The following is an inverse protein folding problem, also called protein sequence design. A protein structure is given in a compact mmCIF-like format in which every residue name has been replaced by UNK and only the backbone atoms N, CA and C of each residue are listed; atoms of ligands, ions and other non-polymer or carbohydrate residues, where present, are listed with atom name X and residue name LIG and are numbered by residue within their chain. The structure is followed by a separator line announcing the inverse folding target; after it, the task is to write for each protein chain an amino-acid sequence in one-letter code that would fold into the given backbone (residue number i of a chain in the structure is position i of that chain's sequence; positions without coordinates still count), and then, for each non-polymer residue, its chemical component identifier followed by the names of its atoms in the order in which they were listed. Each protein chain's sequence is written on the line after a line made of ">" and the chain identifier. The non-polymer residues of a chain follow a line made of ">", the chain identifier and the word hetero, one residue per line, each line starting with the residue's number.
data_IF_771065318232
#
_entry.id   IF_771065318232
#
_cell.length_a   1.000
_cell.length_b   1.000
_cell.length_c   1.000
_cell.angle_alpha   90.00
_cell.angle_beta   90.00
_cell.angle_gamma   90.00
#
_symmetry.space_group_name_H-M   'P 1'
#
loop_
_entity.id
_entity.type
_entity.pdbx_description
1 polymer ?
#
# COMPACT_ATOMS: atom_id res chain seq x y z
N UNK A 1 15.20 15.68 -20.11
CA UNK A 1 14.94 14.81 -20.27
C UNK A 1 14.68 14.00 -18.32
N UNK A 2 13.79 13.09 -18.14
CA UNK A 2 13.82 12.33 -17.00
C UNK A 2 14.54 11.22 -16.74
N UNK A 3 15.33 11.14 -15.49
CA UNK A 3 16.17 9.93 -15.41
C UNK A 3 15.97 8.79 -15.49
N UNK A 4 16.53 7.62 -16.06
CA UNK A 4 16.17 6.36 -16.26
C UNK A 4 15.12 5.75 -15.00
N UNK A 5 14.12 5.30 -15.17
CA UNK A 5 13.10 4.92 -13.74
C UNK A 5 12.39 5.17 -13.08
N UNK A 6 12.62 7.08 -12.99
CA UNK A 6 12.01 8.11 -12.32
C UNK A 6 10.72 7.49 -12.46
N UNK A 7 9.94 7.31 -13.22
CA UNK A 7 8.49 6.97 -13.55
C UNK A 7 8.43 5.22 -12.55
N UNK A 8 8.49 4.45 -13.11
CA UNK A 8 8.69 3.57 -12.06
C UNK A 8 8.77 3.61 -10.44
N UNK A 9 9.62 4.52 -10.24
CA UNK A 9 9.81 4.69 -8.82
C UNK A 9 8.52 5.52 -8.50
N UNK A 10 8.11 6.34 -9.20
CA UNK A 10 6.99 7.00 -9.07
C UNK A 10 5.36 6.43 -8.60
N UNK A 11 5.39 5.29 -9.56
CA UNK A 11 4.15 4.79 -9.69
C UNK A 11 4.22 3.57 -8.00
N UNK A 12 5.49 3.01 -7.83
CA UNK A 12 6.14 1.94 -7.09
C UNK A 12 5.90 2.57 -5.61
N UNK A 13 6.60 3.71 -5.81
CA UNK A 13 6.59 4.47 -4.26
C UNK A 13 4.89 5.39 -3.73
N UNK A 14 3.89 5.77 -4.77
CA UNK A 14 2.82 5.58 -4.58
C UNK A 14 2.03 4.48 -4.04
N UNK A 15 2.46 3.47 -4.72
CA UNK A 15 1.17 2.69 -4.80
C UNK A 15 1.64 1.50 -3.10
N UNK A 16 2.72 1.95 -2.36
CA UNK A 16 3.14 1.39 -1.24
C UNK A 16 2.31 2.33 -0.35
N UNK A 17 1.66 3.09 -0.32
CA UNK A 17 0.64 3.75 0.86
C UNK A 17 -0.15 2.84 1.19
N UNK A 18 -0.69 2.55 0.03
CA UNK A 18 -2.35 1.14 0.03
C UNK A 18 -1.82 0.08 1.03
N UNK A 19 -0.81 -0.41 0.82
CA UNK A 19 0.40 -1.70 1.41
C UNK A 19 0.80 -1.42 2.85
N UNK A 20 0.87 -0.31 2.89
CA UNK A 20 1.43 0.35 4.18
C UNK A 20 -0.21 0.44 5.36
N UNK A 21 -0.98 0.95 5.03
CA UNK A 21 -2.21 1.76 5.37
C UNK A 21 -2.92 0.06 5.99
N UNK A 22 -2.91 -1.07 5.15
CA UNK A 22 -3.85 -1.96 5.48
C UNK A 22 -3.19 -2.89 6.79
N UNK A 23 -1.69 -3.14 6.82
CA UNK A 23 -1.62 -3.76 7.81
C UNK A 23 -1.57 -2.85 9.44
N UNK A 24 -1.35 -1.40 9.11
CA UNK A 24 -1.89 -0.42 10.64
C UNK A 24 -3.21 -0.03 10.63
N UNK A 25 -4.21 -0.78 9.96
CA UNK A 25 -5.90 -0.46 10.08
C UNK A 25 -6.12 -1.74 10.92
N UNK A 26 -5.24 -3.30 9.93
CA UNK A 26 -6.07 -4.32 10.67
C UNK A 26 -5.27 -4.71 11.93
N UNK A 27 -4.34 -3.81 12.04
CA UNK A 27 -3.36 -4.33 13.09
C UNK A 27 -4.29 -3.26 14.44
N UNK A 28 -5.34 -2.57 14.25
CA UNK A 28 -5.98 -1.54 14.82
C UNK A 28 -7.22 -2.24 15.51
N UNK A 29 -7.42 -3.53 14.88
CA UNK A 29 -9.12 -3.94 15.25
C UNK A 29 -8.75 -4.51 16.58
N UNK A 30 -10.44 -4.57 17.14
CA UNK A 30 -10.57 -5.01 18.64
C UNK A 30 -10.31 -7.30 17.86
N UNK A 31 -11.00 -7.24 17.54
CA UNK A 31 -10.63 -8.89 17.13
C UNK A 31 -9.79 -9.69 16.34
N UNK A 32 -8.64 -8.96 16.10
CA UNK A 32 -7.20 -9.87 15.22
C UNK A 32 -6.87 -10.88 16.20
N UNK A 33 -6.60 -11.75 15.21
CA UNK A 33 -5.48 -12.72 16.40
C UNK A 33 -3.98 -12.20 16.46
N UNK A 34 -3.21 -12.79 17.77
CA UNK A 34 -2.24 -12.05 18.28
C UNK A 34 -1.28 -11.96 16.85
N UNK A 35 -0.98 -12.82 15.88
CA UNK A 35 -0.19 -12.23 14.37
C UNK A 35 -0.39 -11.35 13.79
N UNK A 36 -1.10 -10.47 14.00
CA UNK A 36 -1.86 -9.41 13.47
C UNK A 36 -1.70 -7.85 14.20
N UNK A 37 -1.23 -8.24 15.76
CA UNK A 37 -1.40 -6.96 16.64
C UNK A 37 -0.23 -6.46 16.40
N UNK A 38 -0.10 -5.67 17.50
CA UNK A 38 1.28 -4.61 17.37
C UNK A 38 2.58 -5.31 17.92
N UNK A 39 3.29 -5.84 17.52
CA UNK A 39 4.37 -4.93 16.44
C UNK A 39 4.08 -5.45 14.95
N UNK A 40 3.48 -6.07 14.75
CA UNK A 40 3.78 -7.03 13.20
C UNK A 40 3.74 -5.61 12.25
N UNK A 41 3.39 -4.63 12.31
CA UNK A 41 3.41 -3.88 11.17
C UNK A 41 4.74 -3.52 11.08
N UNK A 42 5.13 -3.00 12.38
CA UNK A 42 6.81 -2.97 12.16
C UNK A 42 7.39 -3.61 11.74
N UNK A 43 7.48 -5.37 12.22
CA UNK A 43 8.34 -5.91 11.76
C UNK A 43 8.47 -6.23 10.13
N UNK A 44 6.78 -5.99 9.55
CA UNK A 44 6.69 -6.46 8.02
C UNK A 44 7.17 -5.11 7.72
N UNK A 45 6.83 -4.14 7.95
CA UNK A 45 7.96 -2.49 7.48
C UNK A 45 9.42 -3.30 7.32
N UNK A 46 9.92 -3.48 8.27
CA UNK A 46 11.54 -3.95 8.21
C UNK A 46 11.89 -5.14 7.62
N UNK A 47 10.82 -6.16 7.30
CA UNK A 47 10.95 -7.15 5.91
C UNK A 47 11.29 -6.71 4.72
N UNK A 48 10.18 -5.81 5.11
CA UNK A 48 10.14 -5.36 3.51
C UNK A 48 11.63 -4.43 3.03
N UNK A 49 11.95 -3.41 3.66
CA UNK A 49 13.16 -3.23 3.76
C UNK A 49 14.47 -4.53 3.57
N UNK A 50 14.37 -5.27 3.97
CA UNK A 50 15.31 -6.23 4.28
C UNK A 50 15.46 -7.36 2.85
N UNK A 51 14.12 -7.53 2.50
CA UNK A 51 14.07 -9.07 1.49
C UNK A 51 12.58 -8.71 0.19
N UNK A 52 12.29 -7.18 0.38
CA UNK A 52 11.61 -6.67 -0.61
C UNK A 52 9.94 -6.74 0.05
N UNK A 53 9.25 -5.89 -0.52
CA UNK A 53 7.82 -5.53 -0.24
C UNK A 53 6.95 -6.84 -1.30
N UNK A 54 7.68 -7.57 -2.20
CA UNK A 54 6.86 -8.41 -3.03
C UNK A 54 6.63 -10.08 -2.07
N UNK A 55 7.86 -10.22 -1.25
CA UNK A 55 7.74 -11.41 -0.55
C UNK A 55 7.10 -11.34 0.52
N UNK A 56 7.20 -10.33 1.01
CA UNK A 56 6.72 -9.80 2.85
C UNK A 56 4.77 -9.66 2.77
N UNK A 57 4.89 -8.55 1.58
CA UNK A 57 3.06 -8.35 1.67
C UNK A 57 2.42 -9.19 1.23
N UNK A 58 2.81 -10.32 0.40
CA UNK A 58 2.55 -11.53 -0.24
C UNK A 58 1.86 -12.88 0.69
N UNK A 59 3.01 -12.65 1.78
CA UNK A 59 3.13 -13.53 3.02
C UNK A 59 1.93 -12.94 3.77
N UNK A 60 1.61 -11.70 4.08
CA UNK A 60 1.18 -11.20 5.29
C UNK A 60 -0.58 -11.37 3.99
N UNK A 61 -0.88 -11.35 2.73
CA UNK A 61 -2.03 -11.47 2.81
C UNK A 61 -2.17 -12.71 2.66
N UNK A 62 -1.50 -14.31 2.47
CA UNK A 62 -1.71 -15.27 2.34
C UNK A 62 -1.68 -15.15 3.98
N UNK A 63 -1.46 -15.43 5.21
CA UNK A 63 -1.47 -15.19 6.71
C UNK A 63 -3.12 -14.46 6.65
N UNK A 64 -3.44 -13.66 6.34
CA UNK A 64 -4.46 -12.92 6.19
C UNK A 64 -5.94 -13.87 5.67
N UNK A 65 -5.55 -14.30 4.64
CA UNK A 65 -6.38 -15.43 4.11
C UNK A 65 -6.92 -16.84 4.72
N UNK A 66 -5.27 -17.49 5.07
CA UNK A 66 -5.10 -18.85 5.74
C UNK A 66 -5.64 -18.45 7.16
N UNK A 67 -5.68 -17.36 7.92
CA UNK A 67 -6.44 -17.44 9.45
C UNK A 67 -7.84 -16.79 9.28
N UNK A 68 -8.49 -16.92 8.09
CA UNK A 68 -9.79 -16.34 7.92
C UNK A 68 -10.27 -14.45 8.57
N UNK A 69 -8.89 -13.98 8.52
CA UNK A 69 -8.54 -12.45 9.06
C UNK A 69 -10.02 -12.05 7.98
N UNK A 70 -10.14 -12.34 6.58
CA UNK A 70 -10.89 -11.12 5.79
C UNK A 70 -12.30 -11.38 6.01
N UNK A 71 -12.87 -13.19 6.20
CA UNK A 71 -14.19 -13.09 6.53
C UNK A 71 -14.59 -12.79 7.82
N UNK A 72 -14.12 -11.97 8.59
CA UNK A 72 -14.71 -11.39 9.75
C UNK A 72 -16.22 -10.53 9.43
N UNK A 73 -17.09 -11.49 10.25
CA UNK A 73 -18.61 -10.95 10.20
C UNK A 73 -18.69 -10.01 11.22
N UNK A 74 -19.15 -9.04 10.60
CA UNK A 74 -20.37 -7.84 11.35
C UNK A 74 -20.31 -8.05 12.69
N UNK A 75 -19.49 -7.22 13.40
CA UNK A 75 -19.57 -7.32 14.93
C UNK A 75 -18.65 -6.05 15.47
N UNK A 76 -18.62 -5.98 16.83
CA UNK A 76 -17.65 -5.05 17.41
C UNK A 76 -16.18 -5.71 17.37
N UNK A 77 -15.93 -6.35 17.38
CA UNK A 77 -14.43 -6.92 16.55
C UNK A 77 -13.78 -6.55 15.41
N UNK A 78 -14.39 -6.27 14.75
CA UNK A 78 -14.28 -5.43 13.16
C UNK A 78 -13.64 -4.09 13.35
N UNK A 79 -14.31 -3.02 14.59
CA UNK A 79 -14.73 -1.85 14.95
C UNK A 79 -13.04 -1.22 15.16
N UNK A 80 -12.87 -0.31 14.36
CA UNK A 80 -11.29 0.38 14.83
C UNK A 80 -12.02 1.24 15.73
N UNK A 81 -11.10 1.34 16.43
CA UNK A 81 -11.39 2.84 17.86
C UNK A 81 -10.36 4.24 16.80
N UNK A 82 -11.43 5.24 16.92
CA UNK A 82 -11.32 7.01 16.37
C UNK A 82 -9.77 7.16 17.10
N UNK A 83 -9.24 6.62 18.04
CA UNK A 83 -7.73 6.51 18.34
C UNK A 83 -6.71 6.09 17.73
N UNK A 84 -7.02 5.23 17.11
CA UNK A 84 -6.00 4.09 16.35
C UNK A 84 -6.56 5.05 14.99
N UNK A 85 -7.57 4.89 14.67
CA UNK A 85 -7.70 5.32 13.11
C UNK A 85 -6.89 6.60 12.60
N UNK A 86 -7.14 7.52 13.88
CA UNK A 86 -6.59 9.38 13.52
C UNK A 86 -5.16 9.01 13.32
N UNK A 87 -4.64 8.12 14.28
CA UNK A 87 -3.08 7.86 14.36
C UNK A 87 -2.46 6.88 13.17
N UNK A 88 -3.41 6.23 13.03
CA UNK A 88 -2.72 5.35 11.67
C UNK A 88 -3.19 6.56 10.35
N UNK A 89 -3.90 7.17 10.06
CA UNK A 89 -4.11 8.10 9.17
C UNK A 89 -2.68 9.14 9.26
N UNK A 90 -2.39 9.92 10.44
CA UNK A 90 -1.43 10.58 10.67
C UNK A 90 -0.05 9.53 10.49
N UNK A 91 0.38 8.32 10.70
CA UNK A 91 1.27 7.40 10.70
C UNK A 91 1.41 7.40 9.05
N UNK A 92 0.49 7.31 8.33
CA UNK A 92 0.44 7.27 6.86
C UNK A 92 0.95 8.37 5.97
N UNK A 93 0.21 9.68 6.46
CA UNK A 93 1.07 10.95 5.66
C UNK A 93 2.11 11.15 6.22
N UNK A 94 2.40 11.24 7.73
CA UNK A 94 3.65 11.77 7.90
C UNK A 94 4.52 10.60 8.11
N UNK A 95 4.20 9.12 8.49
CA UNK A 95 5.66 8.44 8.81
C UNK A 95 6.00 8.01 7.18
N UNK A 96 5.04 7.92 6.10
CA UNK A 96 5.05 7.10 4.86
C UNK A 96 5.38 7.97 4.28
N UNK A 97 3.86 8.80 3.86
CA UNK A 97 4.26 9.66 2.17
C UNK A 97 5.04 10.58 1.84
N UNK A 98 4.88 11.34 3.33
CA UNK A 98 5.36 12.84 3.51
C UNK A 98 6.99 12.27 2.91
N UNK A 99 8.07 11.36 3.90
CA UNK A 99 9.19 10.82 3.31
C UNK A 99 9.29 10.48 1.65
N UNK A 100 8.46 10.02 1.25
CA UNK A 100 8.28 9.25 0.19
C UNK A 100 8.54 10.60 -1.01
N UNK A 101 7.10 11.39 -0.56
CA UNK A 101 7.48 12.51 -1.55
C UNK A 101 8.05 12.91 -1.49
N UNK A 102 9.43 13.41 -0.53
CA UNK A 102 10.48 13.91 -0.58
C UNK A 102 11.93 13.32 -1.07
N UNK A 103 12.24 11.89 -0.63
CA UNK A 103 12.79 10.95 -1.83
C UNK A 103 12.27 10.85 -3.15
N UNK A 104 11.36 10.70 -3.48
CA UNK A 104 10.65 11.12 -4.83
C UNK A 104 11.22 12.30 -6.10
N UNK A 105 11.23 13.80 -5.20
CA UNK A 105 11.21 15.10 -5.05
C UNK A 105 12.72 15.27 -5.60
N UNK A 106 13.05 15.24 -4.45
CA UNK A 106 14.61 15.71 -4.56
C UNK A 106 15.87 14.71 -4.68
N UNK A 107 15.86 13.31 -4.38
CA UNK A 107 16.51 11.99 -5.25
C UNK A 107 17.89 12.37 -4.59
N UNK A 108 17.60 12.92 -3.54
CA UNK A 108 19.10 13.19 -2.98
C UNK A 108 19.43 11.55 -1.91
N UNK A 109 21.01 11.84 -2.39
CA UNK A 109 21.25 10.00 -1.32
C UNK A 109 20.90 10.03 -0.12
N UNK A 110 21.20 11.19 0.77
CA UNK A 110 20.55 11.07 2.42
C UNK A 110 19.53 11.21 2.58
N UNK A 111 18.86 11.63 1.63
CA UNK A 111 17.17 12.12 1.80
C UNK A 111 16.79 10.34 1.66
N UNK A 112 17.23 9.67 0.16
CA UNK A 112 16.88 8.06 0.36
C UNK A 112 17.64 7.33 0.85
N UNK A 113 18.59 7.58 1.69
CA UNK A 113 19.22 7.03 2.88
C UNK A 113 18.26 7.02 3.99
N UNK A 114 17.57 8.39 4.63
CA UNK A 114 16.18 8.56 5.75
C UNK A 114 15.24 7.69 5.45
N UNK A 115 14.64 7.72 4.23
CA UNK A 115 13.21 7.30 3.63
C UNK A 115 13.56 5.32 3.78
N UNK A 116 14.73 4.89 3.94
CA UNK A 116 14.90 3.60 4.10
C UNK A 116 14.56 3.19 5.49
N UNK A 117 14.52 3.98 7.05
CA UNK A 117 13.82 3.88 7.59
C UNK A 117 11.89 4.07 7.62
N UNK A 118 11.60 4.29 6.59
CA UNK A 118 9.83 4.64 6.66
C UNK A 118 9.32 3.55 7.89
N UNK A 119 9.74 2.41 8.32
CA UNK A 119 8.68 1.47 9.26
C UNK A 119 9.34 2.06 10.59
N UNK A 120 10.39 2.81 10.69
CA UNK A 120 10.65 3.66 12.27
C UNK A 120 9.61 4.41 12.01
N UNK A 121 9.92 5.54 10.62
CA UNK A 121 9.15 7.01 11.00
C UNK A 121 7.77 6.62 11.06
N UNK A 122 6.74 5.68 10.41
CA UNK A 122 5.28 5.14 10.54
C UNK A 122 4.91 4.94 12.05
N UNK A 123 6.01 4.05 12.40
CA UNK A 123 5.77 3.80 13.88
C UNK A 123 5.83 4.97 15.00
N UNK A 124 7.14 5.89 15.10
CA UNK A 124 7.26 7.36 15.70
C UNK A 124 5.98 8.48 15.75
N UNK A 125 5.66 8.30 14.33
CA UNK A 125 4.48 9.34 14.04
C UNK A 125 3.21 8.54 14.16
N UNK A 126 3.00 7.21 14.62
CA UNK A 126 1.62 6.76 14.97
C UNK A 126 1.37 7.21 16.71
N UNK A 127 3.13 6.53 17.24
CA UNK A 127 3.14 6.69 18.90
C UNK A 127 3.27 7.97 19.24
N UNK A 128 3.44 9.04 18.83
CA UNK A 128 3.58 10.83 19.06
C UNK A 128 2.07 10.84 18.88
N UNK A 129 1.14 10.93 17.70
CA UNK A 129 -0.43 10.85 17.60
C UNK A 129 -0.69 10.34 18.93
N UNK A 130 -0.62 8.81 19.47
CA UNK A 130 -1.67 8.61 19.80
C UNK A 130 -1.05 9.39 21.64
N UNK A 131 0.60 9.83 21.50
CA UNK A 131 0.91 10.07 22.79
C UNK A 131 0.28 11.84 23.06
N UNK A 132 -0.16 12.77 22.09
CA UNK A 132 -0.59 13.71 22.42
C UNK A 132 -2.06 14.15 22.12
N UNK A 133 -2.67 13.12 21.94
CA UNK A 133 -4.06 13.11 21.54
C UNK A 133 -4.62 12.85 22.51
N UNK A 134 -6.07 13.68 22.84
CA UNK A 134 -7.01 13.67 23.96
C UNK A 134 -7.85 12.34 23.92
N UNK A 135 -7.83 11.35 24.93
CA UNK A 135 -8.47 10.32 25.82
C UNK A 135 -10.11 10.46 25.10
N UNK A 136 -10.54 10.42 24.19
CA UNK A 136 -11.78 10.88 23.33
C UNK A 136 -11.86 8.85 23.05
N UNK A 137 -12.85 8.76 23.12
CA UNK A 137 -13.63 7.35 22.64
C UNK A 137 -14.10 7.65 20.93
N UNK A 138 -14.45 6.81 20.21
CA UNK A 138 -15.73 6.94 18.95
C UNK A 138 -14.85 5.57 18.16
N UNK A 139 -16.07 5.61 17.15
CA UNK A 139 -16.50 4.78 16.37
C UNK A 139 -14.64 5.27 14.83
N UNK A 140 -13.81 4.90 14.35
CA UNK A 140 -12.85 5.21 13.22
C UNK A 140 -13.32 5.11 12.57
N UNK A 141 -14.75 4.64 11.97
CA UNK A 141 -14.66 4.42 10.72
C UNK A 141 -14.59 5.14 9.27
N UNK A 142 -15.10 5.83 9.47
CA UNK A 142 -14.75 7.40 8.96
C UNK A 142 -13.50 7.67 8.63
N UNK A 143 -12.71 7.60 9.27
CA UNK A 143 -11.31 7.74 9.62
C UNK A 143 -10.36 6.48 8.70
N UNK A 144 -10.88 5.81 8.94
CA UNK A 144 -10.11 4.48 8.06
C UNK A 144 -10.58 4.74 6.60
N UNK A 145 -12.14 4.73 6.51
CA UNK A 145 -12.26 5.26 4.70
C UNK A 145 -11.68 6.53 4.53
N UNK A 146 -11.16 7.77 5.20
CA UNK A 146 -9.86 8.63 5.06
C UNK A 146 -8.70 8.41 4.46
N UNK A 147 -8.02 7.05 5.27
CA UNK A 147 -6.79 6.78 5.31
C UNK A 147 -6.92 6.14 3.99
N UNK A 148 -8.05 5.40 2.98
CA UNK A 148 -7.51 4.59 2.43
C UNK A 148 -8.18 5.22 1.01
N UNK A 149 -9.31 6.40 0.96
CA UNK A 149 -9.00 7.28 0.52
C UNK A 149 -7.69 8.18 0.34
N UNK A 150 -7.25 8.38 1.31
CA UNK A 150 -5.62 9.05 0.76
C UNK A 150 -4.59 8.37 0.19
N UNK A 151 -4.98 7.01 0.60
CA UNK A 151 -3.48 5.89 -0.19
C UNK A 151 -4.41 6.05 -1.67
N UNK A 152 -5.38 6.12 -1.93
CA UNK A 152 -6.36 6.19 -3.78
C UNK A 152 -5.84 7.08 -4.00
N UNK A 153 -6.22 8.74 -3.49
CA UNK A 153 -5.58 9.55 -4.39
C UNK A 153 -3.87 10.13 -4.24
N UNK A 154 -3.14 9.30 -3.31
CA UNK A 154 -1.68 8.97 -3.37
C UNK A 154 -1.63 8.15 -4.27
N UNK A 155 -1.67 7.18 -5.09
CA UNK A 155 -1.84 6.29 -5.91
C UNK A 155 -2.05 6.86 -7.41
N UNK A 156 -3.66 7.11 -7.70
CA UNK A 156 -3.63 8.28 -8.54
C UNK A 156 -2.43 8.91 -8.76
N UNK A 157 -2.11 10.23 -8.25
CA UNK A 157 -1.04 11.19 -8.27
C UNK A 157 -0.14 10.32 -9.12
N UNK A 158 1.08 9.56 -8.07
CA UNK A 158 2.22 8.79 -8.40
C UNK A 158 1.53 8.21 -9.68
N UNK A 159 0.89 7.29 -10.47
CA UNK A 159 0.14 6.87 -11.24
C UNK A 159 0.26 7.95 -12.69
N UNK A 160 -0.71 8.93 -12.26
CA UNK A 160 -0.77 9.97 -13.48
C UNK A 160 0.80 10.74 -13.36
N UNK A 161 1.66 11.24 -12.34
CA UNK A 161 2.92 11.84 -12.53
C UNK A 161 4.00 10.41 -13.45
N UNK A 162 3.83 9.01 -13.31
CA UNK A 162 4.58 7.96 -13.85
C UNK A 162 4.38 8.44 -15.65
N UNK A 163 2.96 8.56 -15.62
CA UNK A 163 2.33 8.59 -17.21
C UNK A 163 2.70 9.58 -17.69
N UNK A 164 2.74 10.70 -17.12
CA UNK A 164 3.35 12.04 -17.43
C UNK A 164 4.42 12.26 -17.15
N UNK A 165 5.59 11.91 -17.37
CA UNK A 165 6.83 11.75 -17.23
C UNK A 165 7.12 10.42 -18.33
N UNK A 166 6.47 9.50 -18.93
CA UNK A 166 6.86 8.98 -19.96
C UNK A 166 6.39 9.98 -21.46
N UNK A 167 5.70 10.74 -21.19
CA UNK A 167 5.76 11.61 -22.77
C UNK A 167 4.37 10.89 -23.46
N UNK A 168 4.47 11.48 -24.84
CA UNK A 168 3.32 10.53 -25.99
C UNK A 168 3.92 9.88 -26.27
N UNK A 169 4.54 8.44 -25.11
CA UNK A 169 5.25 7.46 -25.85
C UNK A 169 4.80 6.29 -24.99
N UNK A 170 2.89 6.36 -25.49
CA UNK A 170 2.69 5.06 -24.71
C UNK A 170 2.81 3.84 -25.02
N UNK A 171 3.41 3.50 -26.60
CA UNK A 171 4.18 2.40 -26.26
C UNK A 171 5.24 1.42 -26.05
N UNK A 172 6.31 3.15 -25.44
CA UNK A 172 7.13 2.53 -24.44
C UNK A 172 7.19 2.36 -23.12
N UNK A 173 5.62 2.94 -22.61
CA UNK A 173 5.42 2.68 -21.21
C UNK A 173 4.56 1.46 -21.07
N UNK A 174 4.05 0.97 -22.33
CA UNK A 174 3.36 -0.04 -22.26
C UNK A 174 4.43 -1.13 -22.75
N UNK A 175 6.00 -1.55 -23.54
CA UNK A 175 6.95 -2.26 -23.04
C UNK A 175 7.83 -2.08 -22.18
N UNK A 176 7.57 -1.35 -21.00
CA UNK A 176 7.92 -1.24 -19.68
C UNK A 176 7.12 -1.61 -18.85
N UNK A 177 6.11 -1.85 -19.17
CA UNK A 177 5.12 -2.71 -17.87
C UNK A 177 5.51 -4.23 -17.41
N UNK A 178 5.42 -5.52 -18.95
CA UNK A 178 6.43 -6.63 -18.56
C UNK A 178 7.44 -6.05 -18.25
N UNK A 179 8.41 -6.83 -17.25
CA UNK A 179 9.93 -6.53 -16.79
C UNK A 179 10.40 -7.26 -17.49
N UNK A 180 11.76 -7.11 -17.85
CA UNK A 180 12.39 -7.66 -18.68
C UNK A 180 12.56 -9.43 -18.03
N UNK A 181 12.25 -10.68 -18.68
CA UNK A 181 12.85 -11.53 -18.18
C UNK A 181 14.13 -12.22 -18.29
N UNK A 182 14.46 -11.39 -19.41
CA UNK A 182 16.10 -11.44 -19.69
C UNK A 182 16.96 -10.64 -18.32
N UNK A 183 17.92 -11.43 -17.80
CA UNK A 183 18.83 -10.52 -16.91
C UNK A 183 20.00 -9.58 -17.99
N UNK A 184 19.93 -8.61 -16.99
CA UNK A 184 20.42 -7.61 -18.03
C UNK A 184 21.45 -7.53 -18.59
N UNK A 185 22.24 -7.60 -19.88
CA UNK A 185 23.18 -8.23 -20.44
C UNK A 185 24.43 -7.87 -19.55
N UNK A 186 25.25 -8.81 -18.96
CA UNK A 186 26.77 -8.21 -17.94
C UNK A 186 27.81 -7.52 -18.16
N UNK A 187 28.08 -7.87 -20.01
CA UNK A 187 28.71 -6.91 -20.54
C UNK A 187 28.22 -5.60 -20.73
N UNK A 188 28.49 -4.67 -19.77
CA UNK A 188 28.24 -2.73 -19.36
C UNK A 188 26.49 -2.93 -18.58
N UNK A 189 26.30 -3.96 -17.68
CA UNK A 189 25.04 -2.99 -16.78
C UNK A 189 25.47 -2.57 -15.51
N UNK A 190 24.91 -1.46 -15.00
CA UNK A 190 25.40 -1.15 -14.04
C UNK A 190 24.93 -1.56 -12.68
N UNK A 191 25.11 -1.28 -11.51
CA UNK A 191 24.98 -1.49 -10.55
C UNK A 191 23.03 -1.13 -10.35
N UNK A 192 22.87 0.26 -10.76
CA UNK A 192 21.88 1.06 -10.62
C UNK A 192 20.67 0.47 -11.58
N UNK A 193 20.85 0.18 -12.65
CA UNK A 193 20.24 -1.09 -13.90
C UNK A 193 19.66 -1.99 -13.21
N UNK A 194 20.79 -3.08 -12.61
CA UNK A 194 20.24 -3.97 -12.10
C UNK A 194 19.62 -3.67 -10.63
N UNK A 195 19.32 -3.01 -9.69
CA UNK A 195 18.22 -2.05 -8.86
C UNK A 195 17.22 -1.79 -9.57
N UNK A 196 17.14 -1.23 -10.56
CA UNK A 196 15.79 -0.93 -10.70
C UNK A 196 15.14 -2.30 -11.34
N UNK A 197 15.80 -2.84 -12.23
CA UNK A 197 14.69 -3.92 -12.29
C UNK A 197 14.32 -4.96 -11.28
N UNK A 198 15.35 -4.88 -10.33
CA UNK A 198 14.77 -5.46 -9.58
C UNK A 198 14.02 -4.95 -8.18
N UNK A 199 13.76 -3.46 -8.41
CA UNK A 199 12.60 -3.24 -7.71
C UNK A 199 11.19 -3.16 -8.30
N UNK A 200 11.24 -3.09 -10.05
CA UNK A 200 10.15 -3.07 -11.06
C UNK A 200 9.57 -4.81 -10.62
N UNK A 201 10.30 -5.66 -10.59
CA UNK A 201 9.88 -6.84 -10.35
C UNK A 201 8.98 -7.03 -8.94
N UNK A 202 9.83 -5.94 -7.98
CA UNK A 202 9.29 -6.23 -6.38
C UNK A 202 7.96 -5.49 -6.87
N UNK A 203 8.17 -4.35 -7.62
CA UNK A 203 6.33 -3.51 -7.41
C UNK A 203 5.28 -4.52 -8.19
N UNK A 204 5.88 -5.47 -9.02
CA UNK A 204 4.92 -5.82 -10.13
C UNK A 204 4.50 -7.52 -9.34
N UNK A 205 5.09 -8.04 -8.87
CA UNK A 205 4.87 -9.37 -7.91
C UNK A 205 4.21 -8.83 -6.68
N UNK A 206 4.14 -7.42 -5.93
CA UNK A 206 3.47 -7.18 -4.93
C UNK A 206 1.91 -6.76 -5.36
N UNK A 207 2.07 -5.74 -6.79
CA UNK A 207 0.67 -5.48 -7.41
C UNK A 207 0.06 -6.34 -7.34
N UNK A 208 0.47 -7.56 -8.38
CA UNK A 208 -0.55 -8.64 -8.85
C UNK A 208 -0.69 -9.11 -7.46
N UNK A 209 0.13 -9.71 -6.67
CA UNK A 209 0.04 -10.76 -5.48
C UNK A 209 -1.90 -9.87 -4.54
N UNK A 210 -1.39 -8.76 -4.19
CA UNK A 210 -2.38 -7.67 -3.50
C UNK A 210 -3.65 -7.46 -4.35
N UNK A 211 -3.47 -7.65 -5.61
CA UNK A 211 -4.85 -7.37 -6.69
C UNK A 211 -5.46 -8.79 -7.08
N UNK A 212 -5.15 -9.61 -6.80
CA UNK A 212 -5.78 -11.35 -6.64
C UNK A 212 -5.65 -11.49 -4.95
N UNK A 213 -5.64 -11.17 -4.47
CA UNK A 213 -5.49 -11.00 -2.38
C UNK A 213 -6.95 -10.56 -2.42
N UNK A 214 -7.46 -9.26 -3.11
CA UNK A 214 -8.82 -8.38 -3.08
C UNK A 214 -9.61 -9.25 -3.55
N UNK A 215 -9.34 -10.16 -4.06
CA UNK A 215 -10.35 -11.27 -4.69
C UNK A 215 -10.91 -12.35 -3.43
N UNK A 216 -10.35 -12.34 -2.54
CA UNK A 216 -10.91 -13.66 -1.41
C UNK A 216 -11.83 -12.33 0.15
N UNK A 217 -11.50 -11.01 -0.67
CA UNK A 217 -12.61 -10.45 0.35
C UNK A 217 -14.00 -10.35 -0.08
N UNK A 218 -14.38 -10.83 -1.58
CA UNK A 218 -15.98 -11.29 -2.26
C UNK A 218 -16.87 -12.04 -1.33
N UNK A 219 -17.79 -12.28 -1.18
CA UNK A 219 -18.84 -12.57 -0.19
C UNK A 219 -19.75 -13.30 -1.48
N UNK A 220 -19.75 -13.30 -2.90
CA UNK A 220 -19.90 -13.90 -4.06
C UNK A 220 -19.49 -13.55 -5.35
N UNK A 221 -19.90 -14.48 -6.18
CA UNK A 221 -19.27 -14.72 -7.90
C UNK A 221 -19.46 -13.54 -8.38
N UNK A 222 -20.75 -13.10 -8.34
CA UNK A 222 -21.08 -11.39 -8.83
C UNK A 222 -19.66 -10.50 -8.13
N UNK A 223 -19.90 -10.57 -6.62
CA UNK A 223 -18.91 -9.40 -6.05
C UNK A 223 -17.40 -9.67 -6.64
N UNK A 224 -16.73 -11.26 -6.98
CA UNK A 224 -15.94 -11.29 -7.31
C UNK A 224 -15.52 -10.45 -9.21
N UNK A 225 -16.70 -10.80 -9.67
CA UNK A 225 -16.54 -10.31 -11.36
C UNK A 225 -16.57 -8.32 -10.93
N UNK A 226 -17.30 -7.87 -9.83
CA UNK A 226 -16.86 -6.52 -9.86
C UNK A 226 -15.35 -6.10 -9.12
N UNK A 227 -14.89 -7.15 -8.28
CA UNK A 227 -13.73 -6.95 -8.10
C UNK A 227 -12.87 -6.95 -9.51
N UNK A 228 -12.88 -7.82 -9.70
CA UNK A 228 -11.97 -8.31 -11.28
C UNK A 228 -12.38 -7.04 -11.96
N UNK A 229 -13.17 -6.33 -12.38
CA UNK A 229 -13.75 -5.37 -13.62
C UNK A 229 -13.20 -4.68 -13.06
N UNK A 230 -13.88 -3.77 -11.52
CA UNK A 230 -12.56 -2.51 -11.27
C UNK A 230 -11.34 -3.06 -10.67
N UNK A 231 -10.29 -3.55 -10.34
CA UNK A 231 -9.35 -4.21 -10.69
C UNK A 231 -8.38 -3.82 -12.16
N UNK A 232 -9.37 -4.64 -13.25
CA UNK A 232 -8.44 -4.48 -14.53
C UNK A 232 -8.74 -2.52 -15.11
N UNK A 233 -9.48 -2.27 -14.53
CA UNK A 233 -10.01 -0.78 -14.97
C UNK A 233 -9.44 0.07 -13.88
N UNK A 234 -9.23 -0.14 -12.79
CA UNK A 234 -8.53 0.85 -12.18
C UNK A 234 -6.85 0.99 -12.07
N UNK A 235 -6.24 -0.34 -12.36
CA UNK A 235 -5.20 -0.66 -12.14
C UNK A 235 -4.11 0.47 -12.94
N UNK A 236 -4.50 0.56 -14.78
CA UNK A 236 -3.71 1.04 -15.85
C UNK A 236 -4.31 2.83 -15.37
N UNK A 237 -5.41 2.75 -14.92
CA UNK A 237 -5.89 4.26 -14.97
C UNK A 237 -5.49 5.33 -13.61
N UNK A 238 -5.09 4.26 -12.59
CA UNK A 238 -5.02 5.23 -11.10
C UNK A 238 -3.61 4.49 -10.79
N UNK A 239 -3.32 3.11 -10.63
CA UNK A 239 -2.54 2.26 -10.18
C UNK A 239 -2.82 1.32 -9.49
N UNK A 240 -2.55 0.47 -9.22
CA UNK A 240 -2.81 -0.72 -8.19
C UNK A 240 -2.68 -0.16 -6.99
N UNK A 241 -2.00 0.73 -6.45
CA UNK A 241 -2.94 1.15 -5.08
C UNK A 241 -4.14 1.46 -4.32
N UNK A 242 -4.24 2.51 -5.62
CA UNK A 242 -5.78 2.26 -5.75
C UNK A 242 -6.86 1.68 -6.49
N UNK A 243 -6.23 0.96 -6.86
CA UNK A 243 -7.46 -0.36 -7.04
C UNK A 243 -7.50 -1.12 -5.73
N UNK A 244 -6.38 -1.22 -4.82
CA UNK A 244 -6.87 -2.12 -3.86
C UNK A 244 -7.07 -1.12 -2.89
N UNK A 245 -6.92 0.15 -2.82
CA UNK A 245 -7.68 0.66 -1.37
C UNK A 245 -9.00 1.11 -1.60
N UNK A 246 -9.19 0.81 -2.81
CA UNK A 246 -10.92 1.44 -3.43
C UNK A 246 -11.47 -0.39 -2.74
N UNK A 247 -10.95 -1.12 -3.05
CA UNK A 247 -11.85 -2.74 -2.84
C UNK A 247 -11.65 -2.33 -1.36
N UNK A 248 -10.43 -2.07 -0.27
CA UNK A 248 -10.76 -2.23 1.20
C UNK A 248 -11.64 -0.74 1.44
N UNK A 249 -11.99 0.49 1.13
CA UNK A 249 -12.59 0.97 1.20
C UNK A 249 -14.52 0.45 1.14
N UNK A 250 -14.67 -0.38 0.08
CA UNK A 250 -15.33 -1.41 -0.07
C UNK A 250 -16.09 -2.18 1.05
N UNK A 251 -15.05 -2.67 1.41
CA UNK A 251 -14.96 -4.11 2.78
C UNK A 251 -15.03 -3.48 3.79
N UNK A 252 -14.60 -1.88 3.85
CA UNK A 252 -14.72 -1.15 5.21
C UNK A 252 -16.66 -1.15 5.34
N UNK A 253 -16.91 -0.44 4.16
CA UNK A 253 -18.33 -0.47 4.00
C UNK A 253 -19.43 -1.29 4.34
N UNK A 254 -18.86 -2.61 3.94
CA UNK A 254 -19.19 -4.10 4.40
C UNK A 254 -19.63 -4.25 5.76
N UNK A 255 -18.64 -4.27 6.78
CA UNK A 255 -18.01 -4.33 7.79
C UNK A 255 -19.10 -3.40 8.71
N UNK A 256 -18.75 -2.31 8.38
CA UNK A 256 -19.80 -1.19 9.41
C UNK A 256 -21.23 -0.40 8.74
N UNK A 257 -21.74 -0.64 8.08
CA UNK A 257 -22.35 -0.21 6.86
C UNK A 257 -23.93 -0.71 7.34
N UNK A 258 -23.64 -1.22 8.40
CA UNK A 258 -25.48 -1.81 9.61
C UNK A 258 -25.75 -1.01 10.63
N UNK A 259 -24.55 0.00 11.39
CA UNK A 259 -24.98 0.80 11.99
C UNK A 259 -24.69 2.05 12.49
N UNK A 260 -24.77 2.76 11.00
CA UNK A 260 -24.80 4.13 10.88
C UNK A 260 -25.95 4.77 10.68
N UNK A 261 -27.16 4.17 11.28
CA UNK A 261 -28.87 5.00 11.25
C UNK A 261 -29.03 4.47 13.06
#
# INVERSE_FOLDING_TARGET
>A
MAPEGLSALWGFGSTLSAFVALPLVESSRAGRSFIFRWPTPLLLGLMYQLQGVAVWYNIYWLAMIALGQLNARRGPRVVVNRAAAEANLFAVLVGFILPSQAMLSFQAPLITAGWLLFPVWVTLARGVYIFCRPRNGGNGYMIVQATYLVTFVHSVYGNGRAIWLLGDNLSSYLATLPPSIEPPAYAGSTLTVAALQLINWDWIVTAIGGLLATLWIAKSPREIAFIVAWNVFTTPLFGAGAAVSGVLMWREKQLNGSKAR
#
